data_IF_196328018082
#
_entry.id   IF_196328018082
#
_cell.length_a   1.000
_cell.length_b   1.000
_cell.length_c   1.000
_cell.angle_alpha   90.00
_cell.angle_beta   90.00
_cell.angle_gamma   90.00
#
_symmetry.space_group_name_H-M   'P 1'
#
loop_
_entity.id
_entity.type
_entity.pdbx_description
1 polymer ?
#
# COMPACT_ATOMS: atom_id res chain seq x y z
N UNK A 1 -18.03 15.73 -1.55
CA UNK A 1 -16.77 16.27 -0.99
C UNK A 1 -15.80 16.76 -2.42
N UNK A 2 -15.54 18.06 -2.53
CA UNK A 2 -14.71 18.56 -3.01
C UNK A 2 -13.13 17.44 -2.37
N UNK A 3 -12.31 17.22 -3.62
CA UNK A 3 -11.21 16.15 -3.49
C UNK A 3 -9.87 17.23 -3.00
N UNK A 4 -8.84 17.01 -2.50
CA UNK A 4 -7.84 17.96 -2.93
C UNK A 4 -6.58 17.61 -4.08
N UNK A 5 -6.83 16.41 -4.37
CA UNK A 5 -5.60 15.81 -5.11
C UNK A 5 -6.14 14.70 -6.11
N UNK A 6 -5.01 13.98 -7.09
CA UNK A 6 -5.58 13.75 -8.39
C UNK A 6 -5.92 11.88 -7.61
N UNK A 7 -5.28 11.73 -6.75
CA UNK A 7 -5.31 10.42 -6.11
C UNK A 7 -6.00 10.23 -5.19
N UNK A 8 -6.83 11.56 -4.48
CA UNK A 8 -8.21 11.29 -4.23
C UNK A 8 -9.71 11.12 -5.00
N UNK A 9 -9.20 11.73 -5.85
CA UNK A 9 -10.05 11.71 -7.14
C UNK A 9 -10.42 10.03 -7.70
N UNK A 10 -8.93 9.64 -7.73
CA UNK A 10 -9.18 8.13 -8.48
C UNK A 10 -9.57 7.23 -7.49
N UNK A 11 -9.85 7.58 -5.90
CA UNK A 11 -9.84 6.73 -4.66
C UNK A 11 -11.19 6.92 -4.39
N UNK A 12 -11.62 8.17 -4.56
CA UNK A 12 -12.80 8.35 -4.61
C UNK A 12 -14.09 7.97 -5.77
N UNK A 13 -13.81 7.64 -6.56
CA UNK A 13 -14.41 7.60 -7.64
C UNK A 13 -14.94 5.78 -8.00
N UNK A 14 -13.58 5.13 -7.49
CA UNK A 14 -14.17 3.83 -7.36
C UNK A 14 -13.09 3.01 -6.53
N UNK A 15 -13.73 2.12 -5.56
CA UNK A 15 -13.22 1.29 -4.70
C UNK A 15 -11.87 0.26 -5.56
N UNK A 16 -12.43 0.24 -6.48
CA UNK A 16 -11.65 -1.01 -7.40
C UNK A 16 -10.23 -0.72 -7.94
N UNK A 17 -10.07 1.02 -7.63
CA UNK A 17 -8.97 1.64 -8.32
C UNK A 17 -8.04 1.64 -7.14
N UNK A 18 -8.66 2.02 -5.90
CA UNK A 18 -8.11 1.74 -4.66
C UNK A 18 -7.42 0.20 -4.28
N UNK A 19 -7.99 -0.45 -4.53
CA UNK A 19 -7.94 -2.02 -4.17
C UNK A 19 -6.55 -2.31 -5.47
N UNK A 20 -6.59 -1.65 -6.92
CA UNK A 20 -5.43 -1.89 -7.58
C UNK A 20 -3.91 -1.06 -7.47
N UNK A 21 -4.24 -0.09 -6.58
CA UNK A 21 -3.05 0.13 -5.82
C UNK A 21 -2.32 0.06 -4.81
N UNK A 22 -3.37 -1.12 -3.96
CA UNK A 22 -3.03 -1.67 -2.78
C UNK A 22 -2.63 -2.74 -3.02
N UNK A 23 -2.75 -3.58 -4.23
CA UNK A 23 -2.45 -4.57 -4.57
C UNK A 23 -0.69 -4.59 -5.45
N UNK A 24 -0.30 -3.02 -5.70
CA UNK A 24 0.85 -2.72 -6.36
C UNK A 24 1.99 -2.32 -5.33
N UNK A 25 1.20 -2.18 -4.18
CA UNK A 25 1.88 -1.92 -2.90
C UNK A 25 2.53 -3.37 -2.02
N UNK A 26 1.25 -3.84 -1.94
CA UNK A 26 1.45 -5.25 -1.49
C UNK A 26 2.39 -6.04 -2.26
N UNK A 27 2.08 -6.10 -3.79
CA UNK A 27 3.58 -6.81 -4.22
C UNK A 27 5.23 -6.16 -3.96
N UNK A 28 4.76 -4.91 -4.19
CA UNK A 28 6.13 -4.06 -3.72
C UNK A 28 6.85 -4.55 -2.54
N UNK A 29 5.83 -4.32 -1.13
CA UNK A 29 6.18 -4.93 0.15
C UNK A 29 6.59 -5.89 0.27
N UNK A 30 6.31 -7.50 -0.61
CA UNK A 30 6.77 -8.91 -0.49
C UNK A 30 8.04 -8.60 -1.24
N UNK A 31 7.99 -7.86 -2.49
CA UNK A 31 9.60 -8.18 -2.90
C UNK A 31 10.75 -7.43 -2.01
N UNK A 32 10.52 -6.11 -1.27
CA UNK A 32 11.31 -5.69 -0.17
C UNK A 32 11.53 -6.52 0.79
N UNK A 33 10.64 -7.25 1.55
CA UNK A 33 10.56 -8.52 2.05
C UNK A 33 11.30 -9.88 1.56
N UNK A 34 11.54 -9.58 0.38
CA UNK A 34 12.05 -11.22 -0.01
C UNK A 34 13.62 -10.57 0.06
N UNK A 35 14.20 -9.49 -1.06
CA UNK A 35 15.38 -8.92 -0.70
C UNK A 35 15.91 -8.79 0.90
N UNK A 36 15.24 -8.64 1.62
CA UNK A 36 15.73 -8.16 3.12
C UNK A 36 16.00 -9.47 3.62
N UNK A 37 15.56 -11.10 3.05
CA UNK A 37 16.49 -12.02 3.18
C UNK A 37 17.28 -12.69 2.13
N UNK A 38 17.87 -11.93 1.32
CA UNK A 38 19.36 -12.20 0.76
C UNK A 38 20.66 -11.42 1.60
N UNK A 39 21.55 -11.79 1.66
CA UNK A 39 23.12 -11.34 1.71
C UNK A 39 22.73 -10.06 1.52
N UNK A 40 22.76 -8.93 1.70
CA UNK A 40 22.60 -7.77 1.88
C UNK A 40 23.69 -7.38 2.81
N UNK A 41 24.31 -5.95 2.49
CA UNK A 41 25.02 -5.00 3.39
C UNK A 41 24.37 -4.17 4.16
N UNK A 42 24.81 -3.93 5.66
CA UNK A 42 23.59 -3.15 6.38
C UNK A 42 23.32 -1.96 5.94
N UNK A 43 24.34 -0.97 5.09
CA UNK A 43 23.45 0.05 4.43
C UNK A 43 21.89 -0.47 3.18
N UNK A 44 22.21 -1.46 2.37
CA UNK A 44 20.98 -1.98 1.86
C UNK A 44 20.20 -2.33 2.56
N UNK A 45 20.13 -3.03 3.78
CA UNK A 45 19.12 -3.24 5.05
C UNK A 45 18.20 -2.15 5.83
N UNK A 46 19.44 -1.28 5.72
CA UNK A 46 18.41 0.21 6.16
C UNK A 46 17.96 1.15 5.20
N UNK A 47 18.19 1.05 3.78
CA UNK A 47 17.30 1.27 2.46
C UNK A 47 16.14 0.52 2.29
N UNK A 48 16.28 -0.86 2.35
CA UNK A 48 14.95 -1.59 2.61
C UNK A 48 13.94 -1.50 3.75
N UNK A 49 14.50 -0.86 4.49
CA UNK A 49 13.56 -0.95 5.95
C UNK A 49 12.82 0.42 5.78
N UNK A 50 13.72 1.50 5.55
CA UNK A 50 12.79 2.78 4.76
C UNK A 50 11.93 2.60 3.95
N UNK A 51 12.12 2.21 2.39
CA UNK A 51 11.40 1.87 1.84
C UNK A 51 10.17 0.64 1.90
N UNK A 52 10.24 -0.28 3.03
CA UNK A 52 9.31 -0.61 3.50
C UNK A 52 8.30 0.09 4.35
N UNK A 53 9.08 0.80 5.31
CA UNK A 53 8.15 1.88 6.00
C UNK A 53 7.09 2.55 5.13
N UNK A 54 7.99 3.12 4.04
CA UNK A 54 7.20 4.38 2.83
C UNK A 54 6.13 3.33 2.48
N UNK A 55 6.02 2.10 2.15
CA UNK A 55 4.77 1.58 1.43
C UNK A 55 4.06 1.13 2.49
N UNK A 56 4.20 0.89 3.59
CA UNK A 56 3.26 0.70 4.84
C UNK A 56 2.11 2.11 4.86
N UNK A 57 2.76 2.82 5.13
CA UNK A 57 2.52 4.38 5.43
C UNK A 57 1.43 4.59 4.20
N UNK A 58 1.94 4.49 2.49
CA UNK A 58 1.02 4.40 1.97
C UNK A 58 -0.28 3.68 1.79
N UNK A 59 0.20 1.87 2.15
CA UNK A 59 -1.00 2.02 2.47
C UNK A 59 -2.30 2.14 3.12
N UNK A 60 -2.05 2.31 4.08
CA UNK A 60 -2.83 3.47 5.65
C UNK A 60 -3.08 4.86 4.76
N UNK A 61 -2.61 5.14 4.32
CA UNK A 61 -2.92 6.79 3.56
C UNK A 61 -4.16 6.29 2.68
N UNK A 62 -3.68 5.43 1.96
CA UNK A 62 -5.23 4.90 1.24
C UNK A 62 -5.99 4.66 1.68
N UNK A 63 -6.14 3.52 2.36
CA UNK A 63 -6.99 3.13 3.20
C UNK A 63 -8.09 3.97 4.07
N UNK A 64 -7.38 4.75 4.36
CA UNK A 64 -8.06 6.39 5.37
C UNK A 64 -8.87 7.37 4.20
N UNK A 65 -7.99 6.62 3.42
CA UNK A 65 -9.04 8.58 1.92
C UNK A 65 -10.25 6.98 1.35
N UNK A 66 -10.15 5.58 1.19
CA UNK A 66 -11.15 4.84 0.82
C UNK A 66 -12.48 5.14 1.74
N UNK A 67 -11.95 5.04 2.94
CA UNK A 67 -12.95 4.64 4.29
C UNK A 67 -14.12 6.38 3.79
N UNK A 68 -13.32 7.59 4.13
CA UNK A 68 -13.65 8.59 4.07
C UNK A 68 -14.75 8.68 3.22
N UNK A 69 -14.40 7.97 2.01
CA UNK A 69 -15.52 8.57 0.52
C UNK A 69 -16.38 7.29 0.46
N UNK A 70 -16.22 6.01 1.07
CA UNK A 70 -17.18 5.17 0.95
C UNK A 70 -17.68 4.64 2.04
N UNK A 71 -16.99 5.18 3.29
CA UNK A 71 -17.55 4.40 4.49
C UNK A 71 -17.58 3.10 4.82
N UNK A 72 -16.72 2.69 3.73
CA UNK A 72 -16.45 0.88 3.93
C UNK A 72 -15.01 0.90 4.01
N UNK A 73 -14.70 -0.29 4.94
CA UNK A 73 -13.24 -0.83 5.12
C UNK A 73 -12.81 -1.31 3.58
N UNK A 74 -11.48 -0.94 3.37
CA UNK A 74 -11.18 -2.03 2.20
C UNK A 74 -10.34 -3.09 2.71
N UNK A 75 -11.25 -4.40 2.35
CA UNK A 75 -10.67 -5.33 2.95
C UNK A 75 -9.51 -5.48 2.72
N UNK A 76 -8.82 -6.12 3.45
CA UNK A 76 -7.69 -6.96 3.31
C UNK A 76 -8.02 -7.76 2.25
N UNK A 77 -7.03 -8.46 0.81
CA UNK A 77 -7.94 -9.60 0.42
C UNK A 77 -6.85 -10.91 1.39
N UNK A 78 -7.93 -11.48 2.34
CA UNK A 78 -7.54 -12.41 2.99
C UNK A 78 -7.95 -13.67 2.04
N UNK A 79 -6.41 -13.65 1.00
CA UNK A 79 -6.14 -15.19 0.51
C UNK A 79 -4.97 -15.01 -0.16
N UNK A 80 -3.46 -15.61 1.07
CA UNK A 80 -2.67 -16.45 0.66
C UNK A 80 -2.56 -17.17 2.74
N UNK A 81 -3.94 -17.88 2.69
CA UNK A 81 -3.82 -19.21 3.42
C UNK A 81 -3.83 -20.20 2.57
N UNK A 82 -1.88 -20.83 2.42
CA UNK A 82 -2.11 -22.26 1.48
C UNK A 82 -0.44 -22.28 1.54
#
# INVERSE_FOLDING_TARGET
MSTLTYLEDSVRDSVNRAQDRLNILQAAKIRLQQSMNEPVTREQHQQFTLLLEAVIQAEDIIRVIVYRYHNQPVKPDDENEY
#
